data_IF_321688625969
#
_entry.id   IF_321688625969
#
_cell.length_a   1.000
_cell.length_b   1.000
_cell.length_c   1.000
_cell.angle_alpha   90.00
_cell.angle_beta   90.00
_cell.angle_gamma   90.00
#
_symmetry.space_group_name_H-M   'P 1'
#
loop_
_entity.id
_entity.type
_entity.pdbx_description
1 polymer ?
#
# COMPACT_ATOMS: atom_id res chain seq x y z
N UNK A 1 1.84 3.69 15.52
CA UNK A 1 1.48 2.09 14.82
C UNK A 1 0.25 1.86 14.44
N UNK A 2 -0.74 1.89 15.62
CA UNK A 2 -2.14 1.40 14.69
C UNK A 2 -2.55 2.25 13.15
N UNK A 3 -2.33 3.40 13.52
CA UNK A 3 -3.00 4.30 12.05
C UNK A 3 -1.69 3.45 10.87
N UNK A 4 -0.98 3.69 11.10
CA UNK A 4 0.14 2.81 9.95
C UNK A 4 -0.32 1.45 9.39
N UNK A 5 -0.84 0.56 10.82
CA UNK A 5 -1.13 -0.66 10.53
C UNK A 5 -3.00 -0.37 9.41
N UNK A 6 -3.72 0.13 10.00
CA UNK A 6 -4.91 0.81 9.49
C UNK A 6 -4.85 0.99 7.92
N UNK A 7 -3.81 2.08 7.65
CA UNK A 7 -3.74 2.52 6.48
C UNK A 7 -3.03 1.65 5.15
N UNK A 8 -2.29 0.60 5.99
CA UNK A 8 -1.40 -0.46 5.21
C UNK A 8 -2.22 -1.21 4.94
N UNK A 9 -3.64 -2.13 5.81
CA UNK A 9 -4.17 -3.10 5.41
C UNK A 9 -5.72 -2.77 4.99
N UNK A 10 -6.08 -1.46 5.02
CA UNK A 10 -7.42 -1.00 4.41
C UNK A 10 -7.37 -1.33 2.76
N UNK A 11 -6.28 -0.98 2.25
CA UNK A 11 -6.04 -1.20 0.57
C UNK A 11 -6.32 -2.30 0.05
N UNK A 12 -5.95 -2.99 1.10
CA UNK A 12 -5.71 -4.80 1.25
C UNK A 12 -7.29 -5.48 1.26
N UNK A 13 -7.92 -5.10 2.29
CA UNK A 13 -9.05 -5.39 2.31
C UNK A 13 -10.06 -5.24 1.51
N UNK A 14 -9.87 -3.83 0.80
CA UNK A 14 -10.46 -3.31 -0.29
C UNK A 14 -9.97 -4.18 -1.69
N UNK A 15 -9.17 -4.32 -1.62
CA UNK A 15 -8.83 -5.69 -2.87
C UNK A 15 -9.72 -7.01 -3.18
N UNK A 16 -9.14 -7.17 -1.83
CA UNK A 16 -9.68 -8.76 -1.40
C UNK A 16 -11.63 -9.11 -1.48
N UNK A 17 -12.07 -7.42 -1.24
CA UNK A 17 -13.99 -7.06 -1.41
C UNK A 17 -13.56 -7.81 -3.05
N UNK A 18 -12.73 -6.50 -3.28
CA UNK A 18 -13.28 -6.43 -5.32
C UNK A 18 -12.81 -7.66 -6.27
N UNK A 19 -11.55 -8.22 -5.48
CA UNK A 19 -11.54 -9.48 -6.05
C UNK A 19 -12.42 -10.84 -6.03
N UNK A 20 -13.47 -11.18 -4.57
CA UNK A 20 -14.04 -11.88 -4.07
C UNK A 20 -15.58 -11.63 -5.34
N UNK A 21 -15.88 -10.34 -5.22
CA UNK A 21 -17.26 -9.74 -6.06
C UNK A 21 -17.19 -9.78 -7.63
N UNK A 22 -15.55 -9.62 -7.58
CA UNK A 22 -15.20 -9.76 -9.44
C UNK A 22 -15.38 -11.53 -9.85
N UNK A 23 -14.55 -12.19 -8.97
CA UNK A 23 -14.25 -13.36 -9.22
C UNK A 23 -15.87 -14.38 -8.89
N UNK A 24 -16.40 -13.82 -8.02
CA UNK A 24 -17.95 -14.10 -7.75
C UNK A 24 -18.94 -14.10 -8.72
N UNK A 25 -19.32 -13.03 -9.72
CA UNK A 25 -20.00 -12.86 -11.18
C UNK A 25 -19.53 -12.99 -12.16
N UNK A 26 -17.73 -13.15 -12.38
CA UNK A 26 -17.48 -13.24 -13.43
C UNK A 26 -17.06 -14.86 -13.57
N UNK A 27 -16.55 -15.73 -12.34
CA UNK A 27 -16.05 -16.72 -13.02
C UNK A 27 -17.34 -17.87 -12.10
N UNK A 28 -17.39 -17.81 -11.07
CA UNK A 28 -17.71 -18.75 -9.94
C UNK A 28 -19.48 -19.10 -10.30
N UNK A 29 -20.36 -17.98 -10.39
CA UNK A 29 -21.86 -17.90 -10.75
C UNK A 29 -22.15 -18.32 -12.10
N UNK A 30 -21.52 -18.34 -13.13
CA UNK A 30 -21.15 -18.99 -14.56
C UNK A 30 -21.08 -20.16 -14.23
N UNK A 31 -20.16 -20.73 -13.81
CA UNK A 31 -19.88 -21.97 -13.15
C UNK A 31 -20.59 -22.77 -12.57
N UNK A 32 -21.67 -22.27 -11.66
CA UNK A 32 -22.33 -22.72 -11.06
C UNK A 32 -24.08 -23.28 -11.76
N UNK A 33 -24.19 -22.14 -12.56
CA UNK A 33 -25.24 -22.31 -13.53
C UNK A 33 -25.05 -23.16 -14.74
N UNK A 34 -24.00 -23.57 -14.84
CA UNK A 34 -23.59 -24.79 -15.69
C UNK A 34 -23.56 -26.39 -15.04
N UNK A 35 -23.95 -25.67 -13.73
CA UNK A 35 -24.30 -27.27 -12.96
C UNK A 35 -22.79 -27.99 -11.88
N UNK A 36 -21.71 -26.96 -11.91
CA UNK A 36 -20.31 -27.33 -11.43
C UNK A 36 -20.67 -26.69 -10.18
N UNK A 37 -22.01 -27.20 -8.73
CA UNK A 37 -22.25 -26.51 -7.75
C UNK A 37 -20.71 -26.87 -6.72
N UNK A 38 -20.04 -27.53 -7.20
CA UNK A 38 -19.02 -27.97 -5.67
C UNK A 38 -18.25 -26.59 -6.10
N UNK A 39 -17.90 -25.39 -7.19
CA UNK A 39 -17.14 -24.60 -7.09
C UNK A 39 -17.25 -23.53 -6.07
N UNK A 40 -18.63 -23.01 -6.19
CA UNK A 40 -18.86 -22.15 -4.97
C UNK A 40 -18.61 -22.31 -3.91
N UNK A 41 -18.33 -23.66 -3.27
CA UNK A 41 -18.22 -23.92 -1.35
C UNK A 41 -16.35 -23.37 -1.80
N UNK A 42 -15.95 -24.84 -2.85
CA UNK A 42 -14.40 -24.50 -2.91
C UNK A 42 -14.11 -22.90 -2.71
N UNK A 43 -14.72 -22.17 -3.99
CA UNK A 43 -14.17 -20.77 -3.77
C UNK A 43 -13.89 -20.35 -2.51
N UNK A 44 -15.76 -20.37 -1.55
CA UNK A 44 -15.83 -19.82 -0.50
C UNK A 44 -14.80 -20.27 0.76
N UNK A 45 -14.66 -21.26 0.78
CA UNK A 45 -13.44 -22.03 1.52
C UNK A 45 -12.17 -21.29 1.19
N UNK A 46 -11.62 -21.21 -0.30
CA UNK A 46 -10.59 -20.93 -0.41
C UNK A 46 -10.24 -19.16 -0.15
N UNK A 47 -11.51 -18.45 -0.37
CA UNK A 47 -11.44 -17.12 0.32
C UNK A 47 -11.36 -16.76 1.45
N UNK A 48 -11.86 -17.72 2.32
CA UNK A 48 -11.90 -17.46 3.99
C UNK A 48 -10.38 -18.06 4.51
N UNK A 49 -9.82 -18.87 3.70
CA UNK A 49 -8.35 -19.26 4.41
C UNK A 49 -7.68 -18.64 3.62
N UNK A 50 -7.36 -18.25 2.48
CA UNK A 50 -6.49 -17.26 1.88
C UNK A 50 -6.39 -16.30 2.64
N UNK A 51 -7.54 -15.45 2.79
CA UNK A 51 -7.37 -13.99 3.34
C UNK A 51 -7.47 -14.14 4.91
N UNK A 52 -8.11 -15.35 5.75
CA UNK A 52 -7.37 -15.18 7.20
C UNK A 52 -5.79 -15.66 7.37
N UNK A 53 -5.19 -16.45 6.53
CA UNK A 53 -3.46 -16.87 6.58
C UNK A 53 -3.23 -15.64 6.10
N UNK A 54 -3.53 -15.43 5.01
CA UNK A 54 -2.74 -13.73 4.43
C UNK A 54 -2.85 -12.80 4.91
N UNK A 55 -3.39 -12.45 5.42
CA UNK A 55 -3.86 -10.89 6.26
C UNK A 55 -3.11 -10.95 7.92
N UNK A 56 -3.51 -12.36 8.34
CA UNK A 56 -2.57 -12.44 9.57
C UNK A 56 -1.21 -12.44 9.63
N UNK A 57 -0.24 -13.45 8.39
CA UNK A 57 0.58 -13.06 7.94
C UNK A 57 1.30 -11.51 7.41
N UNK A 58 0.50 -11.22 6.98
CA UNK A 58 1.06 -9.85 6.32
C UNK A 58 1.19 -9.43 7.74
N UNK A 59 -0.11 -9.11 8.02
CA UNK A 59 -0.28 -8.23 9.66
C UNK A 59 1.23 -8.48 10.28
N UNK A 60 1.04 -9.46 11.01
CA UNK A 60 2.57 -9.91 11.95
C UNK A 60 3.79 -9.74 11.58
N UNK A 61 4.56 -9.51 9.98
CA UNK A 61 5.23 -9.42 9.64
C UNK A 61 5.58 -7.90 9.16
N UNK A 62 4.53 -7.18 9.14
CA UNK A 62 4.68 -5.77 9.02
C UNK A 62 5.13 -5.24 10.61
N UNK A 63 3.93 -5.57 11.40
CA UNK A 63 4.10 -5.57 12.93
C UNK A 63 5.85 -5.35 13.58
N UNK A 64 6.44 -6.49 12.87
CA UNK A 64 7.65 -7.03 12.86
C UNK A 64 8.56 -5.80 12.64
N UNK A 65 8.44 -5.61 11.29
CA UNK A 65 8.98 -4.85 10.75
C UNK A 65 9.00 -3.54 11.06
N UNK A 66 7.64 -2.82 11.27
CA UNK A 66 7.47 -1.62 12.11
C UNK A 66 7.88 -1.81 13.70
N UNK A 67 7.83 -2.69 14.71
CA UNK A 67 8.43 -2.11 15.75
C UNK A 67 9.59 -1.55 16.53
N UNK A 68 10.77 -1.74 15.78
CA UNK A 68 11.70 -0.95 15.87
C UNK A 68 11.72 0.07 15.82
N UNK A 69 11.00 1.13 14.49
CA UNK A 69 10.61 2.33 14.60
C UNK A 69 9.41 2.84 15.72
N UNK A 70 8.49 2.26 15.82
CA UNK A 70 7.39 2.13 16.94
C UNK A 70 7.98 2.23 18.74
N UNK A 71 9.38 1.37 18.69
CA UNK A 71 9.65 1.43 20.22
C UNK A 71 10.52 2.63 20.16
N UNK A 72 11.49 3.04 19.19
CA UNK A 72 11.95 4.79 19.13
C UNK A 72 11.34 5.34 19.23
N UNK A 73 10.06 5.33 18.94
CA UNK A 73 9.05 6.63 18.82
C UNK A 73 8.78 7.05 20.54
N UNK A 74 8.81 5.97 21.15
CA UNK A 74 8.07 5.65 22.08
C UNK A 74 9.07 6.02 23.29
N UNK A 75 10.63 5.82 22.73
CA UNK A 75 11.88 6.22 23.56
C UNK A 75 11.92 7.06 23.36
N UNK A 76 11.53 8.35 22.31
CA UNK A 76 11.68 9.61 21.80
C UNK A 76 10.35 10.38 22.62
N UNK A 77 9.44 9.69 22.62
CA UNK A 77 8.21 10.40 23.47
C UNK A 77 8.77 10.55 25.30
N UNK A 78 9.43 9.65 25.68
CA UNK A 78 10.06 9.45 27.01
C UNK A 78 10.99 10.62 27.45
N UNK A 79 11.47 10.72 26.41
CA UNK A 79 12.99 11.76 26.35
C UNK A 79 13.91 11.13 26.50
N UNK A 80 13.95 9.90 26.01
CA UNK A 80 15.56 9.11 26.01
C UNK A 80 15.83 9.17 24.59
N UNK A 81 17.52 9.47 25.80
CA UNK A 81 18.56 9.50 24.87
C UNK A 81 19.15 8.67 23.71
N UNK A 82 18.84 9.10 22.11
CA UNK A 82 18.90 7.95 21.86
C UNK A 82 20.66 7.78 21.08
N UNK A 83 21.44 6.98 20.81
CA UNK A 83 22.69 7.05 20.44
C UNK A 83 22.68 7.18 18.94
N UNK A 84 23.78 8.19 17.82
CA UNK A 84 23.43 8.45 16.62
C UNK A 84 22.98 7.32 15.37
N UNK A 85 23.66 6.23 15.99
CA UNK A 85 23.83 4.71 15.15
C UNK A 85 22.40 4.19 15.30
N UNK A 86 21.30 4.57 16.24
CA UNK A 86 20.44 3.81 16.76
C UNK A 86 19.37 4.86 15.82
N UNK A 87 19.55 6.57 15.93
CA UNK A 87 18.49 7.28 15.28
C UNK A 87 19.09 7.10 13.78
N UNK A 88 20.28 7.05 13.04
CA UNK A 88 20.39 6.47 11.69
C UNK A 88 19.88 5.43 10.92
N UNK A 89 19.52 4.12 12.34
CA UNK A 89 19.00 3.23 11.79
C UNK A 89 17.52 3.31 12.04
N UNK A 90 17.14 3.96 12.95
CA UNK A 90 15.16 4.49 12.81
C UNK A 90 15.15 5.13 11.94
N UNK A 91 15.74 6.39 11.14
CA UNK A 91 15.24 6.79 9.72
C UNK A 91 15.15 5.96 8.98
N UNK A 92 16.53 5.34 8.59
CA UNK A 92 16.46 4.34 7.46
C UNK A 92 15.04 3.41 7.24
N UNK A 93 15.25 2.72 8.95
CA UNK A 93 13.79 2.07 8.71
C UNK A 93 12.69 2.13 8.88
N UNK A 94 12.31 3.64 8.66
CA UNK A 94 10.77 4.05 9.10
C UNK A 94 10.88 4.64 7.42
N UNK A 95 11.48 5.39 6.86
CA UNK A 95 11.69 5.32 5.58
C UNK A 95 11.28 4.78 3.98
N UNK A 96 11.61 3.14 4.70
CA UNK A 96 11.63 1.95 3.84
C UNK A 96 10.59 1.36 4.29
N UNK A 97 9.57 1.91 5.55
CA UNK A 97 8.53 0.91 5.55
C UNK A 97 7.23 1.17 4.91
N UNK A 98 7.28 2.24 3.83
CA UNK A 98 5.78 1.95 2.93
C UNK A 98 6.55 0.82 1.56
N UNK A 99 7.76 1.03 1.19
CA UNK A 99 8.22 -0.01 0.75
C UNK A 99 8.01 -1.69 0.91
N UNK A 100 8.61 -1.74 2.57
CA UNK A 100 7.79 -2.92 3.05
C UNK A 100 6.73 -3.40 2.92
N UNK A 101 5.73 -2.99 3.36
CA UNK A 101 4.15 -2.99 3.11
C UNK A 101 3.73 -3.47 1.37
N UNK A 102 4.31 -2.22 0.98
CA UNK A 102 3.53 -2.75 -0.33
C UNK A 102 4.67 -3.74 -0.86
N UNK A 103 5.51 -4.51 -0.54
CA UNK A 103 6.18 -5.75 -1.17
C UNK A 103 5.56 -7.09 -0.59
N UNK A 104 5.66 -6.97 1.05
CA UNK A 104 4.61 -8.12 1.80
C UNK A 104 3.09 -8.18 0.82
N UNK A 105 2.57 -6.81 0.50
CA UNK A 105 1.24 -7.28 0.12
C UNK A 105 1.11 -7.82 -1.19
N UNK A 106 2.30 -7.18 -1.98
CA UNK A 106 2.51 -7.71 -3.75
C UNK A 106 2.79 -9.28 -3.71
N UNK A 107 3.71 -9.59 -2.58
CA UNK A 107 3.78 -11.18 -2.30
C UNK A 107 2.73 -12.27 -1.56
N UNK A 108 1.96 -11.86 -1.32
CA UNK A 108 0.45 -12.20 -0.72
C UNK A 108 -0.37 -12.22 -1.35
N UNK A 109 -0.23 -11.19 -2.20
CA UNK A 109 -1.18 -11.29 -3.78
C UNK A 109 -0.86 -12.65 -4.93
N UNK A 110 0.60 -12.41 -4.84
CA UNK A 110 1.36 -13.36 -5.74
C UNK A 110 1.11 -15.04 -5.37
N UNK A 111 1.50 -15.03 -3.95
CA UNK A 111 1.36 -16.79 -3.55
C UNK A 111 -0.29 -17.24 -3.50
N UNK A 112 -1.02 -16.01 -3.38
CA UNK A 112 -2.76 -16.16 -3.30
C UNK A 112 -3.23 -16.63 -4.60
N UNK A 113 -3.00 -16.06 -5.84
CA UNK A 113 -3.02 -16.36 -7.36
C UNK A 113 -3.45 -17.45 -7.45
N UNK A 114 -2.29 -18.62 -7.41
CA UNK A 114 -2.28 -19.93 -7.83
C UNK A 114 -3.39 -20.81 -6.84
N UNK A 115 -3.40 -20.58 -5.74
CA UNK A 115 -4.53 -21.12 -4.62
C UNK A 115 -5.85 -21.23 -5.16
N UNK A 116 -6.63 -20.09 -5.90
CA UNK A 116 -7.91 -20.40 -6.03
C UNK A 116 -8.36 -21.12 -7.27
N UNK A 117 -7.70 -21.15 -8.27
CA UNK A 117 -7.65 -22.06 -9.59
C UNK A 117 -7.14 -23.25 -8.98
N UNK A 118 -6.58 -23.80 -8.34
CA UNK A 118 -5.91 -24.93 -7.81
C UNK A 118 -6.85 -25.76 -6.87
N UNK A 119 -7.50 -24.46 -6.03
CA UNK A 119 -8.64 -25.07 -4.94
C UNK A 119 -9.90 -25.35 -6.04
N UNK A 120 -10.68 -24.98 -6.89
CA UNK A 120 -11.80 -25.05 -7.82
C UNK A 120 -11.46 -26.15 -8.49
N UNK A 121 -10.29 -26.57 -9.52
CA UNK A 121 -9.88 -27.79 -10.33
C UNK A 121 -10.89 -27.54 -11.36
N UNK A 122 -12.08 -26.92 -11.85
CA UNK A 122 -12.43 -27.46 -12.55
C UNK A 122 -12.58 -25.71 -14.00
N UNK A 123 -11.79 -25.82 -14.26
CA UNK A 123 -11.67 -23.65 -14.95
C UNK A 123 -11.16 -24.41 -16.35
N UNK A 124 -11.77 -23.74 -17.31
CA UNK A 124 -11.44 -23.15 -18.59
C UNK A 124 -10.11 -22.29 -18.57
N UNK A 125 -9.65 -22.58 -19.60
CA UNK A 125 -8.34 -21.18 -19.56
C UNK A 125 -8.57 -19.68 -19.92
N UNK A 126 -10.22 -19.46 -19.74
CA UNK A 126 -10.66 -18.26 -20.10
C UNK A 126 -10.87 -17.70 -18.37
N UNK A 127 -11.44 -18.59 -17.75
CA UNK A 127 -11.28 -18.56 -16.18
C UNK A 127 -10.09 -18.42 -15.38
N UNK A 128 -9.08 -18.69 -15.89
CA UNK A 128 -7.61 -18.39 -15.43
C UNK A 128 -6.95 -17.07 -15.88
N UNK A 129 -7.51 -16.62 -17.01
CA UNK A 129 -7.18 -15.06 -17.33
C UNK A 129 -7.55 -14.48 -16.55
N UNK A 130 -9.31 -14.22 -16.22
CA UNK A 130 -9.89 -13.77 -15.33
C UNK A 130 -9.46 -13.37 -13.98
N UNK A 131 -8.71 -14.96 -13.33
CA UNK A 131 -8.74 -14.95 -12.01
C UNK A 131 -6.59 -13.99 -12.17
N UNK A 132 -6.05 -13.81 -12.88
CA UNK A 132 -4.36 -13.69 -13.01
C UNK A 132 -5.22 -11.95 -13.79
N UNK A 133 -5.83 -11.68 -14.25
CA UNK A 133 -6.12 -10.09 -14.44
C UNK A 133 -6.90 -9.80 -13.20
N UNK A 134 -7.80 -10.33 -12.17
CA UNK A 134 -7.96 -9.75 -11.11
C UNK A 134 -7.25 -9.43 -9.86
N UNK A 135 -6.53 -10.85 -9.98
CA UNK A 135 -4.98 -10.59 -9.26
C UNK A 135 -4.00 -9.51 -9.18
N UNK A 136 -4.04 -9.23 -10.84
CA UNK A 136 -2.90 -8.15 -10.77
C UNK A 136 -3.29 -6.56 -10.75
N UNK A 137 -4.63 -6.08 -11.16
CA UNK A 137 -5.49 -5.00 -10.75
C UNK A 137 -5.39 -5.15 -9.02
N UNK A 138 -5.86 -6.21 -7.95
CA UNK A 138 -4.99 -6.30 -6.44
C UNK A 138 -4.34 -5.75 -6.02
N UNK A 139 -2.96 -6.69 -6.88
CA UNK A 139 -1.73 -6.08 -6.60
C UNK A 139 -1.46 -5.45 -6.73
N UNK A 140 -1.88 -4.37 -7.80
CA UNK A 140 -1.84 -2.94 -8.26
C UNK A 140 -2.18 -2.15 -6.90
N UNK A 141 -3.36 -2.40 -6.16
CA UNK A 141 -3.96 -1.71 -5.44
C UNK A 141 -3.32 -1.88 -4.00
N UNK A 142 -2.92 -2.92 -4.19
CA UNK A 142 -1.95 -3.20 -2.63
C UNK A 142 -1.00 -3.18 -2.74
N UNK A 143 -0.13 -2.85 -3.62
CA UNK A 143 1.43 -2.44 -3.87
C UNK A 143 0.93 -0.65 -3.58
N UNK A 144 0.16 -0.26 -4.60
CA UNK A 144 0.52 1.51 -4.52
C UNK A 144 -0.06 2.16 -2.92
N UNK A 145 -1.58 1.92 -3.06
CA UNK A 145 -2.22 2.21 -2.05
C UNK A 145 -1.49 2.65 -0.41
N UNK A 146 -0.99 1.39 -0.09
CA UNK A 146 -0.74 0.95 1.31
C UNK A 146 1.01 1.58 1.15
N UNK A 147 1.87 1.47 0.17
CA UNK A 147 3.53 2.53 -0.09
C UNK A 147 2.97 3.62 0.29
N UNK A 148 1.82 4.51 -0.10
CA UNK A 148 1.76 5.57 -0.39
C UNK A 148 1.47 6.44 0.77
N UNK A 149 0.39 5.51 0.90
CA UNK A 149 -0.50 6.23 2.75
C UNK A 149 0.96 6.20 3.89
N UNK A 150 1.60 4.77 3.86
CA UNK A 150 2.61 4.68 4.89
C UNK A 150 3.85 5.17 4.78
N UNK A 151 3.98 5.26 3.45
CA UNK A 151 4.92 6.76 3.56
C UNK A 151 4.75 8.01 3.67
N UNK A 152 3.32 8.63 3.56
CA UNK A 152 3.20 9.50 4.21
C UNK A 152 2.90 9.87 5.33
N UNK A 153 2.56 8.94 6.39
CA UNK A 153 3.04 8.97 7.80
C UNK A 153 4.60 8.98 7.84
N UNK A 154 5.20 8.20 7.81
CA UNK A 154 6.55 7.90 8.00
C UNK A 154 7.07 9.46 7.73
N UNK A 155 7.06 10.18 6.04
CA UNK A 155 7.91 11.57 6.31
C UNK A 155 7.44 12.67 6.87
N UNK A 156 5.95 12.33 6.99
CA UNK A 156 5.12 13.89 7.65
C UNK A 156 5.52 13.86 9.23
N UNK A 157 5.42 12.74 9.94
CA UNK A 157 5.41 12.36 11.21
C UNK A 157 6.51 11.91 12.08
N UNK A 158 7.06 10.74 11.64
CA UNK A 158 7.71 9.98 12.32
C UNK A 158 9.18 10.12 12.12
N UNK A 159 9.80 10.59 10.78
CA UNK A 159 10.56 10.64 10.21
C UNK A 159 11.59 11.94 11.11
N UNK A 160 10.64 13.12 11.41
CA UNK A 160 11.22 14.23 12.11
C UNK A 160 11.48 14.03 13.13
N UNK A 161 10.88 12.97 14.14
CA UNK A 161 11.33 12.66 15.51
C UNK A 161 12.79 12.02 15.35
N UNK A 162 13.27 11.66 14.43
CA UNK A 162 14.62 10.94 14.02
C UNK A 162 15.67 11.81 14.00
N UNK A 163 15.19 13.08 13.86
CA UNK A 163 16.49 13.72 12.79
C UNK A 163 17.22 14.22 14.31
N UNK A 164 19.00 14.14 13.94
CA UNK A 164 19.50 14.42 14.98
C UNK A 164 20.42 15.64 15.02
N UNK A 165 21.11 16.14 15.30
CA UNK A 165 22.63 17.05 15.28
C UNK A 165 23.62 16.01 14.96
N UNK A 166 24.21 16.29 14.23
CA UNK A 166 25.36 16.11 13.22
C UNK A 166 25.24 14.54 12.40
N UNK A 167 24.29 14.15 11.69
CA UNK A 167 23.70 13.00 11.32
C UNK A 167 24.51 13.69 10.04
N UNK A 168 25.02 12.46 9.24
CA UNK A 168 25.81 12.18 8.08
C UNK A 168 24.96 12.76 6.99
N UNK A 169 24.70 13.52 5.94
CA UNK A 169 23.74 14.08 5.24
C UNK A 169 23.51 13.59 3.88
N UNK A 170 25.38 12.36 3.20
CA UNK A 170 24.60 12.30 2.06
C UNK A 170 23.87 10.69 2.11
N UNK A 171 24.09 10.43 3.13
CA UNK A 171 23.13 8.67 3.32
C UNK A 171 21.56 9.31 3.25
N UNK A 172 21.31 10.17 3.94
CA UNK A 172 19.60 10.35 4.49
C UNK A 172 19.63 11.27 2.74
N UNK A 173 20.51 12.03 2.27
CA UNK A 173 19.94 12.60 0.84
C UNK A 173 19.94 11.33 -0.18
N UNK A 174 20.46 10.94 -0.19
CA UNK A 174 20.65 8.77 -1.26
C UNK A 174 19.51 8.55 -0.61
N UNK A 175 19.03 8.26 0.32
CA UNK A 175 17.88 7.66 0.75
C UNK A 175 16.29 8.39 0.45
N UNK A 176 16.32 9.61 0.90
CA UNK A 176 15.31 10.93 0.30
C UNK A 176 14.92 10.50 -1.01
N UNK A 177 16.07 10.79 -1.60
CA UNK A 177 15.86 10.66 -3.36
C UNK A 177 15.90 9.51 -3.65
N UNK A 178 15.78 8.17 -3.48
CA UNK A 178 15.33 6.95 -3.57
C UNK A 178 14.08 6.43 -3.61
N UNK A 179 13.27 6.76 -2.42
CA UNK A 179 11.84 7.48 -1.86
C UNK A 179 11.13 8.40 -3.11
N UNK A 180 12.29 9.37 -3.67
CA UNK A 180 11.55 10.00 -4.58
C UNK A 180 11.12 9.53 -6.09
N UNK A 181 12.16 8.56 -6.04
CA UNK A 181 12.02 8.22 -7.19
C UNK A 181 10.71 6.88 -7.35
N UNK A 182 10.80 6.14 -5.85
CA UNK A 182 9.71 4.78 -5.55
C UNK A 182 8.07 5.58 -6.44
N UNK A 183 8.01 6.85 -5.56
CA UNK A 183 6.92 7.30 -5.49
C UNK A 183 6.14 7.48 -6.70
N UNK A 184 7.00 8.02 -7.52
CA UNK A 184 6.50 8.40 -8.94
C UNK A 184 5.97 7.08 -9.89
N UNK A 185 7.05 6.38 -9.73
CA UNK A 185 6.61 4.69 -9.74
C UNK A 185 5.13 4.18 -9.24
N UNK A 186 4.86 4.11 -7.90
CA UNK A 186 3.73 4.08 -7.58
C UNK A 186 2.24 5.30 -8.25
N UNK A 187 2.94 6.26 -8.10
CA UNK A 187 1.73 7.18 -8.88
C UNK A 187 1.49 6.66 -10.64
N UNK A 188 2.61 6.09 -11.66
CA UNK A 188 2.28 5.68 -12.50
C UNK A 188 1.37 4.20 -12.51
N UNK A 189 1.55 3.39 -11.35
CA UNK A 189 0.63 2.22 -10.89
C UNK A 189 -0.81 2.94 -11.28
N UNK A 190 -1.02 3.41 -10.21
CA UNK A 190 -2.25 3.94 -9.30
C UNK A 190 -3.15 4.52 -10.56
N UNK A 191 -2.35 5.18 -11.25
CA UNK A 191 -3.05 5.75 -12.96
C UNK A 191 -3.29 5.10 -13.98
N UNK A 192 -2.44 3.43 -14.24
CA UNK A 192 -3.34 2.68 -14.93
C UNK A 192 -4.34 1.43 -14.33
N UNK A 193 -4.51 1.93 -12.96
CA UNK A 193 -5.67 1.08 -12.16
C UNK A 193 -6.73 1.43 -13.01
N UNK A 194 -7.46 2.62 -13.21
CA UNK A 194 -8.74 2.92 -13.94
C UNK A 194 -8.86 2.02 -15.64
N UNK A 195 -7.39 2.30 -16.55
CA UNK A 195 -7.49 1.98 -17.49
C UNK A 195 -7.54 0.01 -17.77
N UNK A 196 -6.82 -0.59 -16.20
CA UNK A 196 -6.61 -1.81 -16.78
C UNK A 196 -8.42 -2.57 -16.14
N UNK A 197 -9.21 -1.28 -15.33
CA UNK A 197 -10.15 -1.84 -14.54
C UNK A 197 -11.34 -1.18 -15.85
N UNK A 198 -11.03 -0.31 -17.11
CA UNK A 198 -12.18 -0.41 -17.91
C UNK A 198 -11.58 -1.56 -19.08
N UNK A 199 -10.60 -1.63 -19.43
CA UNK A 199 -10.06 -3.03 -20.38
C UNK A 199 -11.16 -3.97 -20.34
N UNK A 200 -10.68 -4.68 -18.78
CA UNK A 200 -11.68 -5.58 -18.14
C UNK A 200 -12.77 -5.70 -18.54
N UNK A 201 -13.20 -4.61 -17.83
CA UNK A 201 -14.88 -4.27 -18.34
C UNK A 201 -15.27 -4.59 -19.93
N UNK A 202 -14.95 -3.99 -20.81
CA UNK A 202 -15.04 -3.97 -22.23
C UNK A 202 -14.92 -5.56 -22.69
N UNK A 203 -13.67 -6.14 -22.26
CA UNK A 203 -13.39 -7.37 -22.51
C UNK A 203 -14.60 -8.72 -22.05
N UNK A 204 -14.93 -7.85 -20.86
CA UNK A 204 -16.17 -9.27 -19.85
C UNK A 204 -17.64 -8.49 -20.45
N UNK A 205 -17.34 -7.38 -21.55
CA UNK A 205 -19.05 -7.04 -21.69
C UNK A 205 -19.62 -8.07 -22.31
N UNK A 206 -19.46 -9.03 -23.66
CA UNK A 206 -20.10 -9.88 -24.13
C UNK A 206 -20.44 -10.98 -23.64
N UNK A 207 -20.56 -11.41 -22.12
CA UNK A 207 -20.49 -12.64 -21.08
C UNK A 207 -21.25 -11.99 -20.10
N UNK A 208 -21.09 -11.18 -19.47
CA UNK A 208 -22.06 -10.98 -18.36
C UNK A 208 -23.42 -9.75 -19.04
N UNK A 209 -24.15 -9.98 -19.04
CA UNK A 209 -25.51 -8.96 -19.26
C UNK A 209 -25.30 -7.70 -19.12
N UNK A 210 -25.24 -6.89 -20.26
CA UNK A 210 -25.08 -5.53 -21.06
C UNK A 210 -26.08 -4.61 -19.60
N UNK A 211 -26.49 -4.87 -18.78
CA UNK A 211 -26.99 -4.19 -17.43
C UNK A 211 -26.29 -4.48 -16.28
N UNK A 212 -25.53 -5.51 -15.92
CA UNK A 212 -24.39 -5.65 -14.83
C UNK A 212 -23.20 -5.10 -15.76
N UNK A 213 -22.92 -6.04 -16.73
CA UNK A 213 -21.80 -4.46 -17.04
C UNK A 213 -21.76 -3.69 -17.39
N UNK A 214 -22.28 -2.55 -17.33
CA UNK A 214 -22.64 -1.61 -17.23
C UNK A 214 -22.70 -0.94 -15.94
N UNK A 215 -22.83 -1.60 -14.89
CA UNK A 215 -22.99 -1.20 -13.46
C UNK A 215 -21.72 -1.47 -12.66
N UNK A 216 -20.52 -2.73 -13.30
CA UNK A 216 -19.77 -2.73 -12.92
C UNK A 216 -18.55 -2.14 -13.20
N UNK A 217 -18.90 -1.57 -15.20
CA UNK A 217 -18.29 -0.67 -14.94
C UNK A 217 -17.64 0.76 -14.41
N UNK A 218 -19.47 0.98 -14.46
CA UNK A 218 -19.39 2.39 -13.38
C UNK A 218 -18.77 2.60 -12.27
N UNK A 219 -19.19 1.32 -11.63
CA UNK A 219 -18.62 1.00 -10.40
C UNK A 219 -16.84 1.57 -9.71
N UNK A 220 -16.64 0.73 -10.88
CA UNK A 220 -15.08 0.10 -11.05
C UNK A 220 -14.36 1.40 -11.54
N UNK A 221 -14.76 1.93 -12.68
CA UNK A 221 -14.60 3.15 -13.20
C UNK A 221 -14.37 4.39 -12.42
N UNK A 222 -15.08 4.57 -11.82
CA UNK A 222 -15.71 5.89 -10.68
C UNK A 222 -14.47 5.38 -9.50
N UNK A 223 -14.39 4.08 -9.16
CA UNK A 223 -13.86 3.61 -7.56
C UNK A 223 -12.14 4.46 -8.12
N UNK A 224 -11.83 3.62 -9.38
CA UNK A 224 -10.32 3.92 -10.04
C UNK A 224 -9.98 5.03 -10.33
N UNK A 225 -11.12 6.12 -10.63
CA UNK A 225 -11.00 7.39 -10.78
C UNK A 225 -10.60 8.24 -9.29
N UNK A 226 -11.29 7.69 -8.66
CA UNK A 226 -11.46 8.23 -7.02
C UNK A 226 -10.14 8.07 -6.33
N UNK A 227 -9.66 6.81 -6.36
CA UNK A 227 -8.32 5.90 -6.02
C UNK A 227 -7.20 7.06 -6.55
N UNK A 228 -7.22 7.31 -8.06
CA UNK A 228 -6.25 8.20 -8.66
C UNK A 228 -5.99 9.47 -8.19
N UNK A 229 -6.94 10.27 -8.34
CA UNK A 229 -7.44 10.94 -7.25
C UNK A 229 -7.04 11.19 -5.84
N UNK A 230 -6.81 10.01 -4.74
CA UNK A 230 -6.26 9.98 -3.74
C UNK A 230 -4.41 9.76 -3.83
N UNK A 231 -4.36 8.97 -4.82
CA UNK A 231 -3.16 8.75 -5.31
C UNK A 231 -1.98 9.99 -5.51
N UNK A 232 -3.00 11.01 -6.22
CA UNK A 232 -2.19 12.27 -6.33
C UNK A 232 -2.26 13.06 -5.63
N UNK A 233 -3.45 13.17 -4.57
CA UNK A 233 -3.04 13.87 -3.57
C UNK A 233 -2.15 13.66 -2.54
N UNK A 234 -1.97 12.15 -2.19
CA UNK A 234 -0.87 11.59 -1.23
C UNK A 234 0.48 11.71 -1.81
N UNK A 235 0.81 11.96 -2.95
CA UNK A 235 1.67 12.00 -3.74
C UNK A 235 2.93 13.27 -3.73
N UNK A 236 1.31 14.55 -4.05
CA UNK A 236 1.72 15.86 -3.67
C UNK A 236 2.34 15.98 -2.31
N UNK A 237 1.26 16.03 -1.26
CA UNK A 237 1.80 15.71 0.10
C UNK A 237 3.04 15.45 0.51
N UNK A 238 3.25 13.91 -0.47
CA UNK A 238 4.98 13.55 -0.09
C UNK A 238 5.58 14.49 -0.58
N UNK A 239 5.48 14.43 -2.06
CA UNK A 239 6.61 15.31 -2.34
C UNK A 239 6.81 16.70 -2.03
N UNK A 240 5.77 17.11 -1.47
CA UNK A 240 6.19 19.07 -0.49
C UNK A 240 6.98 18.39 0.83
N UNK A 241 6.83 16.89 1.78
CA UNK A 241 7.13 16.80 2.87
C UNK A 241 8.83 16.46 2.81
N UNK A 242 9.08 15.36 1.50
CA UNK A 242 10.54 15.32 0.56
C UNK A 242 11.12 16.43 0.71
N UNK A 243 10.39 17.55 -0.06
CA UNK A 243 10.99 18.75 -0.23
C UNK A 243 11.64 19.47 0.94
N UNK A 244 10.82 19.63 2.07
CA UNK A 244 10.91 20.25 3.32
C UNK A 244 12.40 19.52 4.13
N UNK A 245 12.30 17.73 4.34
CA UNK A 245 12.96 17.09 4.51
C UNK A 245 14.54 17.52 4.16
N UNK A 246 14.29 17.47 2.50
CA UNK A 246 15.78 17.58 1.79
C UNK A 246 16.58 18.94 2.28
N UNK A 247 15.73 19.99 2.41
CA UNK A 247 16.08 21.12 2.72
C UNK A 247 16.63 21.61 4.13
N UNK A 248 15.82 20.93 4.95
CA UNK A 248 16.04 20.56 6.58
C UNK A 248 17.30 20.10 6.74
N UNK A 249 17.44 18.98 5.73
CA UNK A 249 18.78 17.79 5.85
C UNK A 249 20.04 18.77 5.46
N UNK A 250 19.91 19.65 4.59
CA UNK A 250 21.14 20.49 3.71
C UNK A 250 21.32 21.74 4.69
N UNK A 251 20.40 22.08 5.42
CA UNK A 251 20.46 23.46 6.45
C UNK A 251 21.10 23.11 7.11
N UNK A 252 20.55 21.99 8.16
CA UNK A 252 21.92 21.17 8.96
C UNK A 252 22.92 20.93 9.03
N UNK A 253 23.23 20.64 8.12
CA UNK A 253 25.01 20.21 7.45
C UNK A 253 25.69 21.63 7.49
N UNK A 254 24.93 22.96 7.12
CA UNK A 254 25.72 23.78 6.42
C UNK A 254 25.72 24.87 7.54
N UNK A 255 24.60 24.59 8.86
CA UNK A 255 24.55 25.84 9.77
C UNK A 255 24.72 25.68 10.98
N UNK A 256 24.91 24.69 11.12
CA UNK A 256 24.80 23.96 12.78
C UNK A 256 23.76 24.11 13.86
N UNK A 257 22.67 25.21 13.44
CA UNK A 257 21.42 25.74 13.87
C UNK A 257 19.74 25.31 13.16
N UNK A 258 19.33 24.28 13.52
CA UNK A 258 18.14 23.66 13.03
C UNK A 258 17.38 24.18 13.53
N UNK A 259 16.77 24.70 14.58
CA UNK A 259 15.90 25.20 15.11
C UNK A 259 15.48 26.63 14.98
N UNK A 260 16.95 27.53 14.37
CA UNK A 260 16.98 28.82 13.87
C UNK A 260 16.59 29.04 12.37
N UNK A 261 16.37 27.94 11.64
CA UNK A 261 16.59 27.68 10.34
C UNK A 261 15.01 27.70 9.55
N UNK A 262 14.07 27.01 10.51
CA UNK A 262 13.07 26.64 10.52
C UNK A 262 12.05 26.65 11.62
N UNK A 263 10.81 27.24 11.04
CA UNK A 263 9.95 27.74 11.95
C UNK A 263 8.61 25.89 11.45
N UNK A 264 8.88 25.33 12.56
CA UNK A 264 7.73 24.33 12.08
C UNK A 264 6.64 24.42 13.34
N UNK A 265 6.45 25.37 13.76
CA UNK A 265 5.30 25.87 14.43
C UNK A 265 3.54 25.41 13.60
N UNK A 266 3.50 25.40 12.18
CA UNK A 266 3.00 24.86 11.49
C UNK A 266 2.67 23.14 11.01
N UNK A 267 4.08 22.58 11.53
CA UNK A 267 3.62 21.30 11.66
C UNK A 267 3.23 20.69 13.04
N UNK A 268 1.84 20.14 12.29
CA UNK A 268 1.13 19.32 13.97
C UNK A 268 1.97 19.08 14.71
N UNK A 269 2.56 19.56 15.87
CA UNK A 269 3.81 19.00 17.01
C UNK A 269 2.67 17.95 17.33
N UNK A 270 3.28 16.76 17.32
CA UNK A 270 2.47 15.44 18.52
C UNK A 270 2.68 15.72 20.00
N UNK A 271 1.66 16.76 19.95
CA UNK A 271 2.00 17.12 21.96
C UNK A 271 2.78 17.35 22.65
N UNK A 272 2.74 19.08 22.76
CA UNK A 272 3.62 19.19 24.16
C UNK A 272 2.32 18.91 25.22
N UNK A 273 2.34 18.41 25.87
CA UNK A 273 1.54 18.03 26.95
C UNK A 273 2.83 17.50 28.45
#
# INVERSE_FOLDING_TARGET
>A
MVCMLLLGLLPNVLAALFNYSFNWEVIIRPMTMRGIDQAEHYFQVSVIVVNTVGFSMGTALFVYLANPVSRGMADFQNGVTLSPSRLAFLRERCLMLGQYIALISVCLWVIAGPVYPLAIGALEWRDYVYFITSLAICGVIAATYPFLSVTWVCTHVLYLAFIAPGSTHAEDTALLNRIDAWKWRYLMLAGALPMLVVTLGLVLSPQVGSRTASILLGVLGFGGLAGFIVALWLFRVIQADLALLKQATWAYGTKRDFRQAYDFSDLPVVGNK
#
